data_IF_330970936369
#
_entry.id   IF_330970936369
#
_cell.length_a   1.000
_cell.length_b   1.000
_cell.length_c   1.000
_cell.angle_alpha   90.00
_cell.angle_beta   90.00
_cell.angle_gamma   90.00
#
_symmetry.space_group_name_H-M   'P 1'
#
loop_
_entity.id
_entity.type
_entity.pdbx_description
1 polymer ?
#
# COMPACT_ATOMS: atom_id res chain seq x y z
N UNK A 1 -4.63 -3.16 9.14
CA UNK A 1 -5.35 -3.47 10.16
C UNK A 1 -4.36 -3.99 11.19
N UNK A 2 -4.97 -4.04 12.32
CA UNK A 2 -4.36 -4.73 13.50
C UNK A 2 -5.38 -4.84 14.37
N UNK A 3 -4.97 -6.66 15.00
CA UNK A 3 -5.66 -7.13 15.64
C UNK A 3 -5.06 -8.21 16.77
N UNK A 4 -5.67 -7.84 17.69
CA UNK A 4 -5.53 -8.35 18.96
C UNK A 4 -6.59 -9.70 19.43
N UNK A 5 -5.88 -11.14 19.80
CA UNK A 5 -6.82 -12.03 19.74
C UNK A 5 -6.65 -13.01 20.68
N UNK A 6 -7.75 -13.93 20.76
CA UNK A 6 -7.08 -14.63 21.84
C UNK A 6 -5.77 -15.45 22.03
N UNK A 7 -5.39 -16.48 22.77
CA UNK A 7 -4.00 -17.34 23.37
C UNK A 7 -3.62 -18.37 22.44
N UNK A 8 -4.53 -18.94 21.49
CA UNK A 8 -4.28 -20.01 20.86
C UNK A 8 -3.80 -19.82 19.41
N UNK A 9 -3.01 -20.66 18.87
CA UNK A 9 -2.75 -20.31 17.65
C UNK A 9 -4.05 -20.66 15.90
N UNK A 10 -4.91 -21.59 16.77
CA UNK A 10 -6.24 -21.39 15.66
C UNK A 10 -6.54 -20.10 15.47
N UNK A 11 -6.84 -18.92 16.62
CA UNK A 11 -7.75 -17.78 16.23
C UNK A 11 -6.92 -16.62 16.25
N UNK A 12 -5.25 -16.49 15.83
CA UNK A 12 -4.60 -15.82 15.47
C UNK A 12 -4.38 -16.09 13.76
N UNK A 13 -4.26 -17.87 13.93
CA UNK A 13 -4.30 -18.01 12.06
C UNK A 13 -5.69 -18.16 11.41
N UNK A 14 -6.58 -18.00 11.83
CA UNK A 14 -7.93 -17.50 11.31
C UNK A 14 -7.82 -16.36 11.34
N UNK A 15 -7.22 -15.04 12.10
CA UNK A 15 -7.54 -13.56 11.85
C UNK A 15 -6.22 -13.35 11.03
N UNK A 16 -5.40 -14.04 10.66
CA UNK A 16 -4.30 -13.50 9.69
C UNK A 16 -5.14 -14.38 8.37
N UNK A 17 -5.51 -15.37 8.05
CA UNK A 17 -6.76 -15.62 6.87
C UNK A 17 -8.06 -14.49 6.74
N UNK A 18 -8.32 -13.73 7.62
CA UNK A 18 -9.43 -13.25 7.83
C UNK A 18 -8.31 -11.48 6.96
N UNK A 19 -7.68 -11.28 8.00
CA UNK A 19 -6.32 -10.09 6.88
C UNK A 19 -6.21 -10.04 5.35
N UNK A 20 -5.54 -11.62 5.18
CA UNK A 20 -4.85 -11.67 3.93
C UNK A 20 -6.12 -11.70 2.87
N UNK A 21 -7.79 -11.96 3.21
CA UNK A 21 -8.64 -12.20 2.35
C UNK A 21 -9.31 -10.53 2.25
N UNK A 22 -9.24 -9.86 3.20
CA UNK A 22 -9.41 -8.33 3.25
C UNK A 22 -8.77 -7.78 2.12
N UNK A 23 -7.70 -8.50 2.33
CA UNK A 23 -6.38 -7.44 1.02
C UNK A 23 -6.69 -7.72 -0.46
N UNK A 24 -6.43 -9.13 -0.23
CA UNK A 24 -7.23 -9.93 -1.60
C UNK A 24 -8.67 -9.37 -2.42
N UNK A 25 -9.16 -9.06 -1.16
CA UNK A 25 -10.91 -8.04 -1.60
C UNK A 25 -10.47 -6.69 -2.21
N UNK A 26 -9.67 -6.13 -1.57
CA UNK A 26 -9.55 -4.71 -1.57
C UNK A 26 -8.98 -4.59 -3.19
N UNK A 27 -7.77 -5.37 -3.21
CA UNK A 27 -6.56 -5.24 -4.42
C UNK A 27 -7.53 -6.23 -5.88
N UNK A 28 -8.85 -6.44 -5.34
CA UNK A 28 -9.31 -7.18 -6.44
C UNK A 28 -10.38 -6.48 -7.07
N UNK A 29 -11.14 -5.09 -6.21
CA UNK A 29 -11.95 -4.65 -6.41
C UNK A 29 -11.51 -3.40 -7.03
N UNK A 30 -10.42 -2.99 -6.64
CA UNK A 30 -9.31 -1.79 -7.67
C UNK A 30 -8.81 -2.13 -8.46
N UNK A 31 -9.21 -3.72 -9.50
CA UNK A 31 -9.50 -4.23 -10.65
C UNK A 31 -7.67 -4.16 -11.17
N UNK A 32 -7.20 -4.57 -9.86
CA UNK A 32 -5.38 -4.95 -10.01
C UNK A 32 -5.25 -6.44 -10.17
N UNK A 33 -3.96 -6.92 -10.85
CA UNK A 33 -3.69 -8.05 -11.43
C UNK A 33 -2.10 -8.35 -10.12
N UNK A 34 -2.29 -9.39 -9.53
CA UNK A 34 -1.91 -9.73 -8.53
C UNK A 34 -1.35 -11.28 -7.93
N UNK A 35 -0.61 -11.60 -7.18
CA UNK A 35 0.36 -12.94 -6.37
C UNK A 35 0.37 -12.86 -5.46
N UNK A 36 -0.09 -13.79 -4.07
CA UNK A 36 0.01 -14.16 -3.46
C UNK A 36 1.18 -14.77 -2.61
N UNK A 37 1.72 -14.67 -1.65
CA UNK A 37 2.90 -15.10 -1.60
C UNK A 37 3.10 -15.50 0.08
N UNK A 38 3.90 -16.83 0.12
CA UNK A 38 3.65 -17.64 1.57
C UNK A 38 5.05 -17.36 1.44
N UNK A 39 5.59 -16.63 2.60
CA UNK A 39 7.28 -16.08 2.90
C UNK A 39 8.17 -16.72 3.30
N UNK A 40 9.65 -17.14 2.49
CA UNK A 40 10.42 -17.84 3.49
C UNK A 40 10.53 -17.62 4.67
N UNK A 41 11.16 -18.40 5.71
CA UNK A 41 11.61 -18.02 6.73
C UNK A 41 13.02 -17.57 7.46
N UNK A 42 13.42 -17.24 5.76
CA UNK A 42 14.67 -15.75 5.48
C UNK A 42 13.90 -14.69 5.88
N UNK A 43 12.49 -14.57 5.63
CA UNK A 43 11.98 -13.15 5.32
C UNK A 43 10.75 -13.10 6.27
N UNK A 44 10.54 -13.82 7.32
CA UNK A 44 10.05 -13.40 8.19
C UNK A 44 10.36 -12.71 9.36
N UNK A 45 11.50 -11.83 9.02
CA UNK A 45 12.39 -10.74 10.05
C UNK A 45 11.94 -11.94 11.69
N UNK A 46 12.42 -10.61 12.69
CA UNK A 46 12.05 -11.22 14.28
C UNK A 46 10.46 -11.70 15.03
N UNK A 47 9.64 -10.78 14.23
CA UNK A 47 8.64 -11.01 15.36
C UNK A 47 7.88 -11.88 14.50
N UNK A 48 8.20 -12.46 13.05
CA UNK A 48 6.17 -13.18 12.27
C UNK A 48 7.08 -14.58 12.52
N UNK A 49 5.60 -15.16 13.09
CA UNK A 49 5.37 -16.70 13.21
C UNK A 49 4.72 -16.95 11.67
N UNK A 50 4.28 -16.87 11.07
CA UNK A 50 3.51 -16.76 9.59
C UNK A 50 3.37 -15.41 8.74
N UNK A 51 3.95 -15.43 7.59
CA UNK A 51 4.10 -14.11 6.86
C UNK A 51 3.12 -14.21 5.18
N UNK A 52 2.15 -13.53 4.85
CA UNK A 52 2.01 -14.09 3.60
C UNK A 52 2.17 -12.04 3.01
N UNK A 53 2.59 -11.94 2.04
CA UNK A 53 2.47 -10.60 0.53
C UNK A 53 2.14 -10.81 -0.06
N UNK A 54 1.44 -9.79 -0.65
CA UNK A 54 0.65 -9.54 -1.98
C UNK A 54 1.33 -8.88 -2.75
N UNK A 55 1.86 -8.54 -3.44
CA UNK A 55 2.91 -8.29 -4.81
C UNK A 55 1.33 -8.02 -6.06
N UNK A 56 1.96 -6.75 -6.37
CA UNK A 56 0.68 -6.39 -7.92
C UNK A 56 1.75 -5.98 -8.89
N UNK A 57 0.94 -6.21 -10.40
CA UNK A 57 1.81 -6.13 -11.43
C UNK A 57 2.03 -5.15 -11.96
N UNK A 58 2.93 -4.06 -12.18
CA UNK A 58 3.56 -2.83 -12.38
C UNK A 58 4.17 -2.74 -13.81
N UNK A 59 3.06 -2.59 -14.91
CA UNK A 59 3.61 -2.43 -16.65
C UNK A 59 4.61 -1.88 -16.53
N UNK A 60 4.74 -0.29 -16.61
CA UNK A 60 5.81 0.39 -16.77
C UNK A 60 7.17 -0.06 -15.99
N UNK A 61 7.24 -0.58 -14.93
CA UNK A 61 8.08 -1.33 -13.87
C UNK A 61 8.84 -2.81 -14.74
N UNK A 62 7.57 -3.23 -15.29
CA UNK A 62 7.72 -4.57 -16.03
C UNK A 62 7.70 -5.76 -15.12
N UNK A 63 7.49 -5.54 -13.82
CA UNK A 63 7.46 -6.78 -12.63
C UNK A 63 6.24 -6.65 -11.95
N UNK A 64 6.19 -7.71 -10.67
CA UNK A 64 5.56 -7.64 -9.37
C UNK A 64 6.33 -6.97 -8.50
N UNK A 65 5.98 -6.17 -8.07
CA UNK A 65 6.00 -5.87 -6.37
C UNK A 65 5.12 -5.30 -5.27
N UNK A 66 5.41 -5.89 -3.94
CA UNK A 66 4.87 -5.76 -3.24
C UNK A 66 4.24 -4.89 -2.60
N UNK A 67 2.71 -4.67 -2.35
CA UNK A 67 2.01 -3.86 -2.44
C UNK A 67 1.35 -3.87 -0.25
N UNK A 68 1.84 -5.41 0.01
CA UNK A 68 1.20 -5.55 1.16
C UNK A 68 1.88 -6.14 1.65
N UNK A 69 1.77 -6.84 3.22
CA UNK A 69 2.58 -7.96 3.85
C UNK A 69 1.18 -8.38 4.92
N UNK A 70 1.01 -8.89 5.77
CA UNK A 70 0.34 -9.51 6.56
C UNK A 70 1.34 -11.00 7.31
N UNK A 71 1.03 -10.48 8.69
CA UNK A 71 1.72 -11.29 10.06
C UNK A 71 1.16 -11.81 11.31
N UNK A 72 1.19 -12.56 11.67
CA UNK A 72 1.09 -13.31 12.49
C UNK A 72 2.01 -13.66 13.67
N UNK A 73 2.47 -12.67 14.18
CA UNK A 73 3.10 -12.74 15.95
C UNK A 73 2.96 -13.30 16.52
N UNK A 74 1.91 -14.06 16.66
CA UNK A 74 1.75 -15.11 18.38
C UNK A 74 1.59 -13.73 19.36
N UNK A 75 2.54 -14.61 20.40
CA UNK A 75 2.87 -13.73 21.55
C UNK A 75 4.25 -12.96 21.66
N UNK A 76 4.55 -12.79 20.26
CA UNK A 76 5.76 -12.36 20.09
C UNK A 76 6.00 -10.88 20.72
N UNK A 77 5.17 -9.95 20.32
CA UNK A 77 5.16 -8.66 20.68
C UNK A 77 4.34 -8.23 22.14
N UNK A 78 3.05 -9.24 22.36
CA UNK A 78 2.83 -9.08 23.48
C UNK A 78 3.27 -9.57 25.12
N UNK A 79 4.08 -10.39 24.73
CA UNK A 79 5.18 -10.51 25.93
C UNK A 79 6.48 -9.54 25.91
N UNK A 80 6.54 -8.47 25.06
CA UNK A 80 7.52 -7.56 25.41
C UNK A 80 7.10 -6.54 25.73
N UNK A 81 5.21 -5.82 25.27
CA UNK A 81 4.98 -5.04 25.48
C UNK A 81 3.69 -5.14 26.29
N UNK A 82 3.45 -6.01 27.58
CA UNK A 82 2.60 -6.99 28.06
C UNK A 82 1.11 -6.65 27.59
N UNK A 83 1.05 -7.16 26.58
CA UNK A 83 -0.66 -7.05 25.77
C UNK A 83 -1.08 -8.18 26.46
N UNK A 84 -2.31 -7.99 27.18
CA UNK A 84 -2.77 -9.02 28.09
C UNK A 84 -4.20 -9.10 27.64
N UNK A 85 -5.02 -10.57 27.79
CA UNK A 85 -6.69 -10.32 27.98
C UNK A 85 -6.83 -11.22 28.76
N UNK A 86 -8.14 -10.85 29.83
CA UNK A 86 -8.39 -11.35 30.91
C UNK A 86 -9.27 -12.69 30.11
N UNK A 87 -9.22 -13.93 31.21
CA UNK A 87 -10.38 -14.99 31.06
C UNK A 87 -11.31 -14.76 31.74
N UNK A 88 -12.70 -15.51 31.12
CA UNK A 88 -13.29 -15.30 32.00
C UNK A 88 -13.23 -15.71 33.43
N UNK A 89 -12.86 -16.42 34.30
CA UNK A 89 -12.24 -17.31 35.28
C UNK A 89 -11.07 -15.97 35.97
N UNK A 90 -11.26 -14.55 35.30
CA UNK A 90 -10.34 -13.56 35.71
C UNK A 90 -8.54 -13.63 35.89
N UNK A 91 -8.63 -14.53 35.11
CA UNK A 91 -6.81 -15.15 34.78
C UNK A 91 -6.52 -14.24 33.91
N UNK A 92 -5.22 -13.38 33.40
CA UNK A 92 -4.87 -12.28 32.69
C UNK A 92 -3.61 -13.60 32.09
N UNK A 93 -3.89 -13.74 30.48
CA UNK A 93 -3.17 -14.53 29.57
C UNK A 93 -2.49 -13.45 28.31
N UNK A 94 -1.24 -13.59 28.01
CA UNK A 94 -0.75 -12.92 26.70
C UNK A 94 -1.75 -13.04 25.72
N UNK A 95 -2.13 -12.03 25.28
CA UNK A 95 -2.73 -12.34 23.83
C UNK A 95 -1.87 -12.42 22.56
N UNK A 96 -1.91 -12.85 21.79
CA UNK A 96 -1.73 -12.79 20.22
C UNK A 96 -2.25 -11.59 19.54
N UNK A 97 -1.28 -11.05 18.55
CA UNK A 97 -0.94 -9.86 18.06
C UNK A 97 -1.23 -10.23 16.26
N UNK A 98 -1.80 -10.04 15.86
CA UNK A 98 -1.95 -9.87 14.08
C UNK A 98 -1.87 -8.63 13.68
N UNK A 99 -1.07 -8.54 12.43
CA UNK A 99 -0.94 -7.35 11.60
C UNK A 99 -1.06 -7.51 9.88
N UNK A 100 -1.41 -6.37 9.00
CA UNK A 100 -2.10 -6.35 7.65
C UNK A 100 -1.91 -4.99 6.94
N UNK A 101 -1.13 -4.45 6.28
CA UNK A 101 -1.30 -4.01 5.17
C UNK A 101 -2.71 -3.63 4.84
N UNK A 102 -3.63 -2.52 5.30
CA UNK A 102 -4.94 -2.43 4.30
C UNK A 102 -5.02 -1.64 2.67
N UNK A 103 -3.85 -0.66 2.90
CA UNK A 103 -3.18 0.07 1.55
C UNK A 103 -2.27 0.77 1.74
N UNK A 104 -1.02 0.62 0.99
CA UNK A 104 0.27 1.36 1.06
C UNK A 104 0.15 2.31 -0.08
N UNK A 105 -0.30 3.73 -0.36
CA UNK A 105 -0.63 4.34 -1.16
C UNK A 105 0.33 4.50 -2.56
N UNK A 106 1.80 4.84 -1.97
CA UNK A 106 3.08 5.00 -2.93
C UNK A 106 3.01 3.99 -3.97
N UNK A 107 2.99 2.25 -3.83
CA UNK A 107 3.03 0.77 -4.79
C UNK A 107 1.92 1.40 -5.69
N UNK A 108 0.61 1.44 -4.77
CA UNK A 108 -0.65 1.65 -5.04
C UNK A 108 -0.97 2.12 -6.40
N UNK A 109 -0.31 3.60 -6.21
CA UNK A 109 -0.35 4.68 -7.05
C UNK A 109 0.31 4.11 -8.56
N UNK A 110 1.83 3.55 -8.48
CA UNK A 110 2.18 2.74 -9.21
C UNK A 110 1.11 2.03 -10.33
N UNK A 111 0.83 0.84 -9.51
CA UNK A 111 -0.21 -0.02 -10.04
C UNK A 111 -1.46 0.49 -10.70
N UNK A 112 -1.87 1.27 -10.06
CA UNK A 112 -3.08 1.85 -10.60
C UNK A 112 -2.73 2.90 -12.05
N UNK A 113 -1.67 3.68 -11.82
CA UNK A 113 -1.81 4.60 -13.02
C UNK A 113 -0.93 3.73 -14.04
N UNK A 114 -0.09 2.84 -13.83
CA UNK A 114 0.34 2.07 -15.11
C UNK A 114 -0.20 0.64 -15.56
N UNK A 115 -1.38 0.35 -14.77
CA UNK A 115 -2.39 -0.47 -15.38
C UNK A 115 -3.45 -0.27 -16.14
N UNK A 116 -4.19 1.03 -15.68
CA UNK A 116 -5.14 1.62 -16.52
C UNK A 116 -4.90 3.17 -17.12
N UNK A 117 -3.23 3.31 -17.92
CA UNK A 117 -3.15 4.09 -18.70
C UNK A 117 -3.49 4.27 -20.11
N UNK A 118 -3.90 4.71 -20.91
CA UNK A 118 -4.01 5.11 -21.94
C UNK A 118 -3.55 5.82 -22.93
N UNK A 119 -3.63 5.48 -24.46
CA UNK A 119 -2.87 5.92 -25.73
C UNK A 119 -2.56 7.07 -25.56
N UNK A 120 -3.43 8.00 -25.28
CA UNK A 120 -3.63 9.88 -25.12
C UNK A 120 -2.95 10.19 -24.34
N UNK A 121 -2.38 9.15 -23.23
CA UNK A 121 -1.66 10.23 -21.38
C UNK A 121 -2.96 9.51 -20.34
N UNK A 122 -3.95 9.75 -20.83
CA UNK A 122 -4.91 10.03 -19.55
C UNK A 122 -4.71 8.28 -18.92
N UNK A 123 -5.83 8.22 -17.66
CA UNK A 123 -5.59 7.48 -17.04
C UNK A 123 -6.97 6.98 -16.56
N UNK A 124 -7.18 5.70 -17.03
CA UNK A 124 -8.89 5.45 -16.50
C UNK A 124 -8.74 4.95 -14.81
N UNK A 125 -10.19 5.33 -13.93
CA UNK A 125 -10.40 5.20 -12.48
C UNK A 125 -11.17 3.98 -12.69
N UNK A 126 -10.34 2.88 -11.46
CA UNK A 126 -11.56 1.36 -11.30
C UNK A 126 -12.47 2.33 -10.55
N UNK A 127 -14.11 1.62 -11.13
CA UNK A 127 -15.05 1.99 -10.38
C UNK A 127 -15.27 2.29 -8.75
N UNK A 128 -14.52 1.43 -8.14
CA UNK A 128 -14.33 1.70 -6.64
C UNK A 128 -13.54 2.85 -6.45
N UNK A 129 -12.89 3.56 -7.32
CA UNK A 129 -12.19 4.74 -6.76
C UNK A 129 -13.25 6.19 -7.46
N UNK A 130 -14.22 5.42 -8.36
CA UNK A 130 -14.79 7.10 -9.32
C UNK A 130 -15.48 7.60 -7.85
N UNK A 131 -16.39 7.24 -7.02
CA UNK A 131 -17.06 8.35 -6.27
C UNK A 131 -16.20 9.19 -5.05
N UNK A 132 -15.17 8.60 -5.19
CA UNK A 132 -14.31 9.84 -4.31
C UNK A 132 -13.49 10.39 -5.50
N UNK A 133 -13.34 10.60 -6.78
CA UNK A 133 -12.78 11.02 -7.84
C UNK A 133 -13.49 11.89 -8.31
N UNK A 134 -15.04 11.78 -8.59
CA UNK A 134 -15.87 12.54 -9.17
C UNK A 134 -15.63 12.70 -10.63
N UNK A 135 -14.94 11.22 -11.19
CA UNK A 135 -14.69 11.23 -12.78
C UNK A 135 -14.51 9.86 -13.03
N UNK A 136 -14.22 8.98 -13.80
CA UNK A 136 -13.95 8.06 -14.92
C UNK A 136 -12.96 7.85 -15.12
N UNK A 137 -12.22 9.24 -15.15
CA UNK A 137 -10.72 9.44 -15.86
C UNK A 137 -10.03 10.60 -15.91
N UNK A 138 -8.72 10.07 -15.24
CA UNK A 138 -7.83 11.61 -15.07
C UNK A 138 -7.45 11.84 -16.34
N UNK A 139 -7.24 12.89 -16.67
CA UNK A 139 -7.09 14.08 -17.66
C UNK A 139 -5.95 14.81 -17.81
N UNK A 140 -5.49 15.84 -18.59
CA UNK A 140 -4.46 17.42 -18.57
C UNK A 140 -5.78 17.65 -17.56
N UNK A 141 -4.79 18.52 -16.87
CA UNK A 141 -5.31 19.93 -16.19
C UNK A 141 -5.64 21.01 -16.95
N UNK A 142 -6.68 21.50 -16.03
CA UNK A 142 -6.48 22.96 -16.78
C UNK A 142 -5.29 24.74 -16.19
N UNK A 143 -4.96 23.86 -15.24
CA UNK A 143 -3.94 24.92 -14.83
C UNK A 143 -2.86 24.82 -15.34
N UNK A 144 -1.97 26.10 -15.56
CA UNK A 144 -0.53 26.25 -16.18
C UNK A 144 0.57 25.75 -15.51
N UNK A 145 0.96 24.76 -15.24
CA UNK A 145 2.11 23.79 -14.72
C UNK A 145 3.21 24.90 -13.74
N UNK A 146 3.34 25.01 -12.75
CA UNK A 146 4.63 25.82 -12.61
C UNK A 146 5.92 25.52 -13.27
N UNK A 147 5.94 26.82 -13.64
CA UNK A 147 7.01 27.54 -13.87
C UNK A 147 8.49 27.50 -13.11
N UNK A 148 9.23 27.07 -13.82
CA UNK A 148 10.89 27.52 -12.94
C UNK A 148 11.70 28.38 -13.07
N UNK A 149 11.51 29.06 -12.72
CA UNK A 149 12.20 30.57 -12.65
C UNK A 149 13.77 30.98 -11.80
N UNK A 150 14.00 29.72 -11.04
CA UNK A 150 15.44 29.99 -10.54
C UNK A 150 16.77 29.65 -11.41
N UNK A 151 17.86 30.40 -10.60
CA UNK A 151 18.44 30.54 -11.76
C UNK A 151 19.73 30.01 -12.32
N UNK A 152 19.30 28.47 -12.08
CA UNK A 152 20.09 27.40 -12.62
C UNK A 152 19.63 26.51 -13.77
N UNK A 153 18.89 27.53 -14.36
CA UNK A 153 19.14 27.06 -16.29
C UNK A 153 19.57 27.87 -16.95
N UNK A 154 18.89 27.25 -18.12
CA UNK A 154 19.96 28.02 -19.52
C UNK A 154 19.24 29.01 -19.71
N UNK A 155 19.49 30.26 -19.40
CA UNK A 155 19.33 31.51 -19.68
C UNK A 155 19.08 31.60 -21.43
N UNK A 156 18.13 31.87 -22.04
CA UNK A 156 18.06 31.94 -23.02
C UNK A 156 18.92 33.28 -23.65
N UNK A 157 19.71 33.55 -24.39
CA UNK A 157 20.34 34.53 -24.83
C UNK A 157 18.94 35.70 -24.82
N UNK A 158 19.57 37.29 -24.52
CA UNK A 158 19.06 38.61 -24.56
C UNK A 158 19.12 38.78 -25.75
N UNK A 159 17.58 38.26 -26.72
CA UNK A 159 17.56 39.00 -27.66
C UNK A 159 17.93 40.82 -27.62
N UNK A 160 19.09 41.40 -29.25
CA UNK A 160 19.24 42.65 -28.93
C UNK A 160 18.54 43.58 -29.14
N UNK A 161 18.63 44.51 -27.46
CA UNK A 161 17.35 45.58 -26.89
C UNK A 161 16.31 45.43 -26.14
N UNK A 162 16.82 44.24 -25.31
CA UNK A 162 15.20 44.26 -24.18
C UNK A 162 15.94 44.63 -22.96
N UNK A 163 15.71 45.61 -22.25
CA UNK A 163 15.92 46.62 -21.18
C UNK A 163 16.64 45.56 -19.71
N UNK A 164 17.33 45.45 -19.16
CA UNK A 164 17.45 44.98 -17.47
C UNK A 164 16.42 45.33 -16.87
N UNK A 165 15.62 43.85 -16.83
CA UNK A 165 14.78 44.20 -15.33
C UNK A 165 15.60 44.29 -14.18
N UNK A 166 15.31 45.07 -13.65
CA UNK A 166 15.58 45.75 -12.31
C UNK A 166 15.33 44.65 -10.73
#
# INVERSE_FOLDING_TARGET
MFGVTGPGLEQSSQLLEEFLSLQMEILTELGLHFRVLDMPTQELGLPAYRKFDIEAWMPGRGRFGEVTSASNCTDFQSRRLHIMFQTEAGELHFAHTVNATACAVPRLLIALLESNQQKDGSVLIPPALQPYLGTDRITAPTHVPLQYIGPNQRQKPRLPGQPALN
#
